data_IF_382620703930
#
_entry.id   IF_382620703930
#
_cell.length_a   1.000
_cell.length_b   1.000
_cell.length_c   1.000
_cell.angle_alpha   90.00
_cell.angle_beta   90.00
_cell.angle_gamma   90.00
#
_symmetry.space_group_name_H-M   'P 1'
#
loop_
_entity.id
_entity.type
_entity.pdbx_description
1 polymer ?
#
# COMPACT_ATOMS: atom_id res chain seq x y z
N UNK A 1 -11.07 -7.92 -12.75
CA UNK A 1 -10.27 -6.81 -12.10
C UNK A 1 -9.30 -7.25 -12.15
N UNK A 2 -8.18 -6.21 -12.33
CA UNK A 2 -6.28 -6.00 -12.27
C UNK A 2 -6.30 -4.87 -11.48
N UNK A 3 -4.79 -5.49 -10.94
CA UNK A 3 -4.69 -4.46 -9.89
C UNK A 3 -3.07 -4.03 -10.23
N UNK A 4 -2.87 -2.89 -9.74
CA UNK A 4 -1.62 -2.08 -10.48
C UNK A 4 -0.82 -2.10 -9.03
N UNK A 5 0.55 -2.34 -9.33
CA UNK A 5 1.45 -2.49 -7.82
C UNK A 5 2.41 -1.41 -8.07
N UNK A 6 2.70 -0.44 -7.42
CA UNK A 6 3.94 0.61 -7.46
C UNK A 6 4.90 0.31 -6.57
N UNK A 7 5.77 -0.97 -6.52
CA UNK A 7 6.20 -1.80 -5.79
C UNK A 7 7.69 -1.10 -5.34
N UNK A 8 7.94 -0.66 -6.28
CA UNK A 8 10.34 -0.53 -6.34
C UNK A 8 10.16 1.12 -7.10
N UNK A 9 9.15 1.63 -6.80
CA UNK A 9 9.72 3.07 -7.65
C UNK A 9 9.98 4.09 -6.61
N UNK A 10 11.27 4.83 -6.94
CA UNK A 10 11.27 6.06 -5.94
C UNK A 10 11.11 7.20 -5.95
N UNK A 11 10.39 8.00 -5.27
CA UNK A 11 9.66 9.25 -5.68
C UNK A 11 10.36 10.29 -6.09
N UNK A 12 10.11 11.02 -6.66
CA UNK A 12 10.28 12.32 -6.55
C UNK A 12 11.93 13.10 -7.48
N UNK A 13 12.11 12.04 -8.56
CA UNK A 13 12.88 12.99 -9.89
C UNK A 13 12.26 12.67 -10.87
N UNK A 14 12.42 13.75 -11.51
CA UNK A 14 12.03 13.59 -13.36
C UNK A 14 10.45 13.93 -13.38
N UNK A 15 10.57 12.98 -13.84
CA UNK A 15 8.81 12.39 -14.49
C UNK A 15 7.80 11.59 -12.93
N UNK A 16 8.88 11.53 -12.03
CA UNK A 16 8.41 10.52 -11.06
C UNK A 16 7.68 10.79 -9.86
N UNK A 17 6.57 10.96 -9.28
CA UNK A 17 5.59 11.41 -8.20
C UNK A 17 6.38 10.48 -6.99
N UNK A 18 6.03 11.15 -5.77
CA UNK A 18 6.26 10.40 -4.60
C UNK A 18 5.19 9.10 -4.24
N UNK A 19 5.05 7.94 -5.11
CA UNK A 19 4.17 7.11 -5.12
C UNK A 19 4.03 5.90 -4.98
N UNK A 20 6.06 5.24 -4.37
CA UNK A 20 5.69 4.71 -3.21
C UNK A 20 4.85 3.36 -2.74
N UNK A 21 4.80 2.42 -3.32
CA UNK A 21 3.61 1.47 -2.32
C UNK A 21 2.16 2.13 -2.83
N UNK A 22 2.31 2.34 -3.72
CA UNK A 22 0.77 3.11 -4.93
C UNK A 22 0.07 1.92 -5.33
N UNK A 23 -1.15 1.75 -5.12
CA UNK A 23 -2.10 0.72 -5.89
C UNK A 23 -3.12 1.47 -7.02
N UNK A 24 -3.61 0.76 -7.85
CA UNK A 24 -4.34 1.00 -8.24
C UNK A 24 -5.91 -0.24 -8.99
N UNK A 25 -6.70 -0.19 -8.89
CA UNK A 25 -7.68 -1.15 -9.48
C UNK A 25 -8.69 -0.54 -10.56
N UNK A 26 -8.53 -1.48 -11.40
CA UNK A 26 -9.15 -1.51 -12.32
C UNK A 26 -10.33 -2.43 -12.52
N UNK A 27 -11.94 -2.39 -13.28
CA UNK A 27 -12.69 -3.33 -13.24
C UNK A 27 -13.97 -2.42 -13.78
N UNK A 28 -13.67 -3.44 -15.29
CA UNK A 28 -14.86 -3.28 -16.38
C UNK A 28 -14.40 -2.19 -16.75
N UNK A 29 -13.73 -1.59 -17.19
CA UNK A 29 -13.60 -0.33 -18.27
C UNK A 29 -13.56 0.60 -16.98
N UNK A 30 -13.47 0.68 -16.15
CA UNK A 30 -13.23 1.88 -14.84
C UNK A 30 -12.24 1.69 -13.99
N UNK A 31 -11.67 2.97 -13.02
CA UNK A 31 -10.99 2.58 -12.38
C UNK A 31 -12.08 2.40 -11.01
N UNK A 32 -11.69 1.21 -10.24
CA UNK A 32 -12.49 1.55 -8.93
C UNK A 32 -11.77 2.71 -8.02
N UNK A 33 -10.21 2.62 -8.00
CA UNK A 33 -9.68 3.43 -7.40
C UNK A 33 -8.45 3.65 -8.56
N UNK A 34 -7.98 4.89 -7.90
CA UNK A 34 -6.27 4.95 -8.86
C UNK A 34 -5.97 6.90 -8.12
N UNK A 35 -4.98 6.67 -8.21
CA UNK A 35 -4.42 7.95 -8.03
C UNK A 35 -5.09 9.17 -8.33
N UNK A 36 -4.65 10.36 -7.70
CA UNK A 36 -5.55 12.00 -8.24
C UNK A 36 -3.97 12.35 -9.13
N UNK A 37 -4.81 12.37 -10.31
CA UNK A 37 -3.82 12.22 -11.45
C UNK A 37 -3.58 13.82 -12.15
N UNK A 38 -2.46 14.42 -11.79
CA UNK A 38 -2.16 15.49 -12.29
C UNK A 38 -0.98 15.67 -12.60
N UNK A 39 -0.03 16.77 -13.27
CA UNK A 39 1.74 17.00 -13.75
C UNK A 39 1.74 18.47 -12.87
N UNK A 40 0.73 19.19 -12.48
CA UNK A 40 1.55 20.11 -11.11
C UNK A 40 0.39 21.01 -10.59
N UNK A 41 -0.82 20.09 -10.49
CA UNK A 41 -1.84 20.11 -10.08
C UNK A 41 -2.20 21.02 -8.95
N UNK A 42 -2.60 21.66 -8.15
CA UNK A 42 -3.03 21.73 -6.86
C UNK A 42 -4.41 21.07 -6.18
N UNK A 43 -4.02 19.94 -5.69
CA UNK A 43 -4.83 18.96 -4.75
C UNK A 43 -5.13 19.59 -2.97
N UNK A 44 -6.16 19.25 -2.69
CA UNK A 44 -6.25 19.27 -1.02
C UNK A 44 -4.93 18.79 -0.38
N UNK A 45 -4.28 19.93 0.66
CA UNK A 45 -3.26 18.92 1.73
C UNK A 45 -3.47 18.18 2.61
N UNK A 46 -2.57 17.78 3.30
CA UNK A 46 -2.68 16.67 4.29
C UNK A 46 -4.08 17.21 5.48
N UNK A 47 -5.04 16.62 6.17
CA UNK A 47 -6.04 17.04 6.62
C UNK A 47 -6.58 17.78 6.40
N UNK A 48 -6.71 18.38 5.14
CA UNK A 48 -7.29 19.68 3.66
C UNK A 48 -6.56 20.85 4.53
N UNK A 49 -5.68 20.55 5.04
CA UNK A 49 -4.97 22.26 5.36
C UNK A 49 -3.85 22.57 4.07
N UNK A 50 -3.89 23.28 3.96
CA UNK A 50 -3.36 23.91 2.24
C UNK A 50 -3.20 23.07 1.35
N UNK A 51 -2.38 22.96 0.28
CA UNK A 51 -2.71 22.96 -0.94
C UNK A 51 -1.30 21.82 -1.32
N UNK A 52 -1.05 20.69 -2.15
CA UNK A 52 -0.01 20.48 -2.43
C UNK A 52 -0.08 19.89 -4.36
N UNK A 53 0.80 19.28 -4.35
CA UNK A 53 1.33 19.29 -6.18
C UNK A 53 0.71 17.68 -5.77
N UNK A 54 0.13 17.27 -7.02
CA UNK A 54 -0.34 16.00 -7.55
C UNK A 54 0.96 15.43 -7.55
N UNK A 55 2.33 15.66 -7.54
CA UNK A 55 3.21 14.87 -7.64
C UNK A 55 3.47 14.23 -6.32
N UNK A 56 2.63 14.91 -4.94
CA UNK A 56 3.23 14.45 -3.47
C UNK A 56 2.52 13.26 -3.06
N UNK A 57 3.20 12.79 -2.21
CA UNK A 57 2.31 11.22 -1.87
C UNK A 57 1.13 11.71 -1.62
N UNK A 58 0.21 12.56 -1.06
CA UNK A 58 -1.27 12.36 -0.52
C UNK A 58 -2.11 12.10 -2.33
N UNK A 59 -1.53 12.62 -3.17
CA UNK A 59 -2.21 12.16 -4.46
C UNK A 59 -2.43 10.57 -4.86
N UNK A 60 -1.76 9.87 -3.72
CA UNK A 60 -1.55 8.24 -4.24
C UNK A 60 -2.14 7.20 -3.40
N UNK A 61 -2.14 6.12 -3.74
CA UNK A 61 -3.14 5.18 -2.89
C UNK A 61 -1.89 4.84 -1.84
N UNK A 62 -1.32 5.19 -0.80
CA UNK A 62 0.32 4.91 -0.37
C UNK A 62 -0.31 4.91 1.16
N UNK A 63 0.68 4.56 2.11
CA UNK A 63 0.60 4.75 3.72
C UNK A 63 2.05 5.94 3.64
N UNK A 64 1.31 6.58 4.86
CA UNK A 64 2.09 7.91 5.11
C UNK A 64 2.55 7.80 6.83
N UNK A 65 3.73 8.51 7.07
CA UNK A 65 4.16 8.91 8.09
C UNK A 65 4.18 10.38 8.32
N UNK A 66 2.98 11.28 8.85
CA UNK A 66 3.29 12.87 9.09
C UNK A 66 3.14 13.18 8.25
N UNK A 67 1.89 12.63 6.89
CA UNK A 67 1.78 13.18 5.29
C UNK A 67 2.84 12.53 4.66
N UNK A 68 3.82 11.88 4.47
CA UNK A 68 4.65 11.48 3.97
C UNK A 68 5.21 10.11 3.58
N UNK A 69 5.33 9.48 2.42
CA UNK A 69 5.74 8.32 2.14
C UNK A 69 6.97 7.83 2.02
N UNK A 70 8.28 8.88 1.43
CA UNK A 70 9.41 7.78 1.09
C UNK A 70 10.40 9.34 1.11
N UNK A 71 11.51 8.91 1.31
CA UNK A 71 12.93 9.87 1.69
C UNK A 71 12.75 10.48 0.19
N UNK A 72 13.37 11.79 0.16
CA UNK A 72 13.76 12.96 -0.71
C UNK A 72 14.98 12.06 -1.66
N UNK A 73 14.55 12.15 -2.90
CA UNK A 73 15.82 12.21 -3.76
C UNK A 73 16.69 13.73 -3.82
N UNK A 74 18.00 13.64 -3.83
CA UNK A 74 18.42 15.27 -3.90
C UNK A 74 19.23 15.25 -5.13
N UNK A 75 19.29 15.96 -6.19
CA UNK A 75 19.79 16.07 -6.84
C UNK A 75 19.45 15.19 -8.17
N UNK A 76 20.45 13.99 -8.93
CA UNK A 76 20.46 13.04 -9.43
C UNK A 76 19.98 11.96 -9.29
N UNK A 77 18.99 11.12 -9.01
CA UNK A 77 18.48 10.04 -8.68
C UNK A 77 17.16 9.82 -9.39
N UNK A 78 16.51 8.11 -9.39
CA UNK A 78 16.97 7.54 -8.66
C UNK A 78 17.88 6.66 -8.83
N UNK A 79 19.02 6.36 -8.19
CA UNK A 79 20.09 5.25 -9.01
C UNK A 79 20.62 4.70 -7.30
N UNK A 80 21.10 3.41 -7.76
CA UNK A 80 21.74 2.19 -6.83
C UNK A 80 23.19 2.96 -6.12
N UNK A 81 23.41 3.16 -4.48
CA UNK A 81 24.59 3.62 -4.22
C UNK A 81 25.35 2.51 -3.58
N UNK A 82 26.10 2.04 -4.64
CA UNK A 82 27.41 1.22 -3.62
C UNK A 82 27.13 1.00 -1.93
N UNK A 83 27.05 -0.42 -1.24
CA UNK A 83 27.33 -0.41 0.17
C UNK A 83 28.69 0.26 0.73
N UNK A 84 29.44 1.58 0.89
CA UNK A 84 30.34 2.04 1.72
C UNK A 84 30.36 3.30 1.24
N UNK A 85 29.48 3.73 -0.30
CA UNK A 85 29.86 5.04 -0.77
C UNK A 85 28.93 6.20 0.65
N UNK A 86 29.44 7.30 0.01
CA UNK A 86 28.89 8.39 0.89
C UNK A 86 27.91 8.65 0.25
N UNK A 87 26.27 8.27 0.74
CA UNK A 87 24.85 8.66 0.56
C UNK A 87 24.24 9.91 0.14
N UNK A 88 25.08 11.07 1.70
CA UNK A 88 24.79 12.30 1.46
C UNK A 88 23.49 12.54 2.01
N UNK A 89 22.84 13.60 1.08
CA UNK A 89 21.04 13.83 1.28
C UNK A 89 20.01 12.55 1.40
N UNK A 90 20.23 11.40 0.28
CA UNK A 90 19.61 10.62 -0.25
C UNK A 90 18.84 9.87 0.69
N UNK A 91 17.86 8.73 0.06
CA UNK A 91 16.88 7.44 1.17
C UNK A 91 18.01 6.68 1.29
N UNK A 92 18.17 5.87 2.30
CA UNK A 92 18.94 5.18 3.10
C UNK A 92 19.19 4.19 1.92
N UNK A 93 17.94 3.53 1.50
CA UNK A 93 17.50 2.48 0.42
C UNK A 93 16.80 2.63 -0.49
N UNK A 94 16.46 1.94 -1.71
CA UNK A 94 15.27 1.43 -2.56
C UNK A 94 13.82 0.71 -1.02
N UNK A 95 12.77 0.93 -2.19
CA UNK A 95 11.89 -0.22 -1.76
C UNK A 95 12.64 -1.71 -2.00
N UNK A 96 12.31 -2.72 -1.10
CA UNK A 96 13.18 -3.96 -1.17
C UNK A 96 11.79 -5.06 -1.74
N UNK A 97 11.03 -5.90 -2.51
CA UNK A 97 10.21 -6.74 -2.93
C UNK A 97 11.04 -7.90 -1.98
N UNK A 98 10.75 -8.16 -0.61
CA UNK A 98 11.00 -9.56 -0.21
C UNK A 98 10.17 -10.75 -0.12
N UNK A 99 9.33 -10.35 -0.87
CA UNK A 99 8.38 -11.88 -1.39
C UNK A 99 7.39 -11.78 -2.39
N UNK A 100 7.45 -12.44 -3.27
CA UNK A 100 6.58 -12.58 -4.56
C UNK A 100 5.89 -13.64 -4.92
N UNK A 101 4.87 -14.41 -5.25
CA UNK A 101 4.61 -15.15 -5.56
C UNK A 101 3.08 -14.99 -6.74
N UNK A 102 3.21 -16.28 -7.20
CA UNK A 102 1.78 -16.16 -8.77
C UNK A 102 1.63 -17.21 -8.18
N UNK A 103 0.03 -17.64 -8.05
CA UNK A 103 -0.77 -18.99 -8.13
C UNK A 103 -1.55 -18.42 -9.29
N UNK A 104 -2.41 -19.57 -9.66
CA UNK A 104 -3.68 -19.19 -10.69
C UNK A 104 -4.64 -18.50 -9.72
N UNK A 105 -5.01 -18.74 -8.22
CA UNK A 105 -6.07 -18.37 -7.67
C UNK A 105 -5.44 -16.98 -7.00
N UNK A 106 -4.31 -17.14 -6.43
CA UNK A 106 -4.15 -15.75 -6.20
C UNK A 106 -2.61 -15.02 -6.48
N UNK A 107 -2.47 -14.04 -6.35
CA UNK A 107 -1.02 -13.24 -5.86
C UNK A 107 -0.68 -12.71 -4.66
N UNK A 108 0.27 -12.74 -3.98
CA UNK A 108 0.87 -12.20 -2.74
C UNK A 108 2.38 -11.91 -3.22
N UNK A 109 2.42 -10.90 -2.23
CA UNK A 109 3.77 -10.00 -2.75
C UNK A 109 4.00 -9.18 -1.20
N UNK A 110 5.33 -9.18 -0.77
CA UNK A 110 5.13 -7.94 1.01
C UNK A 110 6.77 -7.47 -0.03
N UNK A 111 6.47 -6.06 0.63
CA UNK A 111 7.45 -5.20 0.57
C UNK A 111 8.26 -4.34 1.46
N UNK A 112 9.22 -4.02 1.95
CA UNK A 112 10.14 -3.32 2.78
C UNK A 112 10.22 -2.30 2.60
N UNK A 113 9.70 -1.28 2.96
CA UNK A 113 9.67 0.36 2.73
C UNK A 113 10.60 1.07 3.53
N UNK A 114 10.79 0.24 4.89
CA UNK A 114 11.55 1.17 6.29
C UNK A 114 12.33 1.69 5.74
N UNK A 115 13.67 1.26 5.11
CA UNK A 115 14.93 2.10 4.46
C UNK A 115 14.11 3.39 3.58
N UNK A 116 13.16 3.31 3.01
CA UNK A 116 13.15 3.92 1.78
C UNK A 116 12.03 4.99 2.21
N UNK A 117 11.26 5.29 3.51
CA UNK A 117 10.88 6.18 4.13
C UNK A 117 11.73 7.52 4.66
N UNK A 118 13.24 6.88 4.55
CA UNK A 118 13.93 7.81 5.25
C UNK A 118 15.16 7.81 4.61
N UNK A 119 15.77 9.48 4.82
CA UNK A 119 17.05 10.03 4.04
C UNK A 119 18.32 8.94 5.21
N UNK A 120 19.48 9.49 5.17
CA UNK A 120 20.65 9.25 5.82
C UNK A 120 20.26 10.23 6.89
N UNK A 121 20.93 9.86 8.17
CA UNK A 121 20.65 10.57 9.73
C UNK A 121 20.75 11.57 9.64
N UNK A 122 20.96 12.93 10.22
CA UNK A 122 21.51 14.01 9.78
C UNK A 122 21.05 14.96 8.63
N UNK A 123 20.52 13.98 7.81
CA UNK A 123 19.92 14.68 6.62
C UNK A 123 19.05 15.77 6.67
N UNK A 124 19.23 17.02 5.94
CA UNK A 124 18.24 18.14 6.29
C UNK A 124 16.99 18.12 5.66
N UNK A 125 16.92 16.98 5.05
CA UNK A 125 15.75 16.66 4.42
C UNK A 125 15.03 15.42 5.01
N UNK A 126 15.64 14.59 5.71
CA UNK A 126 15.25 13.65 6.31
C UNK A 126 14.00 13.55 6.71
N UNK A 127 12.54 12.18 6.87
CA UNK A 127 11.51 12.67 7.40
C UNK A 127 11.82 11.45 8.29
N UNK A 128 11.84 11.95 9.55
CA UNK A 128 12.54 11.07 10.47
C UNK A 128 11.48 10.05 11.28
N UNK A 129 9.98 9.81 10.89
CA UNK A 129 8.83 9.19 11.72
C UNK A 129 9.00 7.65 11.46
N UNK A 130 9.00 7.15 10.49
CA UNK A 130 9.39 5.24 10.03
C UNK A 130 10.46 5.22 10.49
N UNK A 131 10.13 3.82 11.59
CA UNK A 131 11.24 3.39 11.84
C UNK A 131 10.47 1.57 11.21
N UNK A 132 9.35 1.00 10.93
CA UNK A 132 8.90 0.32 10.14
C UNK A 132 7.91 0.44 8.94
N UNK A 133 8.00 0.36 7.95
CA UNK A 133 6.85 0.17 6.86
C UNK A 133 6.76 -0.83 6.15
N UNK A 134 6.29 -1.96 6.14
CA UNK A 134 6.20 -2.88 5.72
C UNK A 134 4.63 -3.01 4.77
N UNK A 135 4.37 -3.35 3.72
CA UNK A 135 2.96 -3.53 2.63
C UNK A 135 3.08 -4.77 2.21
N UNK A 136 1.89 -5.45 2.64
CA UNK A 136 1.53 -6.87 2.14
C UNK A 136 0.65 -7.02 0.94
N UNK A 137 0.46 -7.46 -0.06
CA UNK A 137 -0.86 -7.31 -0.81
C UNK A 137 -1.22 -8.37 -1.10
N UNK A 138 -2.26 -9.30 -1.25
CA UNK A 138 -2.94 -10.15 -1.33
C UNK A 138 -4.15 -10.25 -2.70
N UNK A 139 -4.13 -10.43 -3.92
CA UNK A 139 -4.90 -10.39 -4.72
C UNK A 139 -5.44 -11.80 -4.84
N UNK A 140 -6.89 -11.91 -4.65
CA UNK A 140 -7.62 -13.00 -4.83
C UNK A 140 -8.26 -13.08 -5.97
N UNK A 141 -7.94 -13.88 -6.81
CA UNK A 141 -8.58 -13.26 -8.22
C UNK A 141 -10.12 -13.76 -8.21
N UNK A 142 -10.87 -14.52 -7.37
CA UNK A 142 -11.79 -15.61 -7.53
C UNK A 142 -13.05 -14.84 -6.78
N UNK A 143 -12.32 -13.98 -6.05
CA UNK A 143 -13.26 -13.21 -4.86
C UNK A 143 -13.42 -11.44 -5.55
N UNK A 144 -12.47 -11.11 -6.34
CA UNK A 144 -12.01 -10.00 -7.32
C UNK A 144 -11.85 -9.05 -5.80
N UNK A 145 -10.89 -9.27 -4.70
CA UNK A 145 -10.51 -9.17 -3.85
C UNK A 145 -8.91 -8.45 -3.67
N UNK A 146 -8.74 -7.29 -3.13
CA UNK A 146 -7.03 -7.01 -2.67
C UNK A 146 -7.17 -6.86 -1.37
N UNK A 147 -6.48 -7.70 -0.25
CA UNK A 147 -6.22 -7.46 1.05
C UNK A 147 -4.96 -6.31 0.44
N UNK A 148 -4.91 -5.57 1.81
CA UNK A 148 -3.75 -4.92 2.10
C UNK A 148 -3.67 -5.00 3.75
N UNK A 149 -1.90 -5.82 3.46
CA UNK A 149 -1.49 -5.27 5.18
C UNK A 149 -0.35 -4.50 5.04
N UNK A 150 -0.80 -3.27 6.00
CA UNK A 150 0.53 -2.77 6.61
C UNK A 150 0.94 -3.18 7.70
N UNK A 151 2.29 -3.00 8.02
CA UNK A 151 2.92 -2.63 9.53
C UNK A 151 4.10 -2.06 9.44
N UNK A 152 3.50 -1.26 10.65
CA UNK A 152 3.94 0.37 10.59
C UNK A 152 4.19 0.64 12.02
N UNK A 153 5.60 1.20 12.00
CA UNK A 153 6.61 1.46 13.48
C UNK A 153 6.78 3.06 13.28
N UNK A 154 6.49 3.37 14.13
CA UNK A 154 6.50 4.99 14.27
C UNK A 154 8.18 5.21 14.99
N UNK A 155 8.71 6.20 14.92
CA UNK A 155 10.31 6.51 15.21
C UNK A 155 9.99 7.76 16.19
N UNK A 156 11.02 8.09 17.26
CA UNK A 156 10.94 8.92 18.31
C UNK A 156 11.81 9.96 17.28
N UNK A 157 12.92 9.89 16.43
CA UNK A 157 14.17 10.30 15.75
C UNK A 157 13.87 11.77 15.72
N UNK A 158 12.40 12.14 15.66
CA UNK A 158 12.48 13.95 15.66
C UNK A 158 12.94 14.15 16.86
N UNK A 159 12.31 14.18 17.87
CA UNK A 159 13.31 14.16 19.16
C UNK A 159 14.69 14.37 19.00
N UNK A 160 15.39 13.91 18.42
CA UNK A 160 16.97 13.96 18.44
C UNK A 160 17.51 16.03 18.37
N UNK A 161 18.21 15.83 18.79
CA UNK A 161 19.21 17.41 18.86
C UNK A 161 19.08 17.53 17.27
N UNK A 162 19.74 17.40 16.76
CA UNK A 162 19.64 17.60 15.47
C UNK A 162 18.02 18.40 14.77
N UNK A 163 17.16 17.52 15.23
CA UNK A 163 15.85 18.47 14.10
C UNK A 163 15.62 19.36 15.27
N UNK A 164 16.20 19.56 16.32
CA UNK A 164 15.89 20.94 16.90
C UNK A 164 16.80 22.04 16.80
N UNK A 165 17.88 21.89 16.15
CA UNK A 165 19.44 22.65 15.70
C UNK A 165 18.99 23.38 14.40
N UNK A 166 18.04 23.70 14.13
CA UNK A 166 17.38 24.43 12.36
C UNK A 166 18.26 23.33 10.87
N UNK A 167 19.14 22.87 11.44
CA UNK A 167 19.96 22.10 10.38
C UNK A 167 18.14 20.68 9.51
N UNK A 168 17.18 20.69 10.33
CA UNK A 168 16.30 20.07 9.27
C UNK A 168 15.45 21.40 8.42
N UNK A 169 14.98 20.89 7.64
CA UNK A 169 14.70 22.04 6.53
C UNK A 169 12.90 21.79 6.35
N UNK A 170 12.32 20.80 6.66
CA UNK A 170 11.17 20.42 6.81
C UNK A 170 10.39 20.39 8.06
N UNK A 171 8.63 20.77 8.05
CA UNK A 171 7.97 21.25 9.11
C UNK A 171 7.28 20.26 10.03
N UNK A 172 7.74 19.11 10.35
CA UNK A 172 7.25 18.08 10.68
C UNK A 172 7.30 18.48 12.18
N UNK A 173 6.08 17.33 12.86
CA UNK A 173 5.99 17.70 13.92
C UNK A 173 6.65 17.05 15.02
N UNK A 174 7.45 17.51 16.28
CA UNK A 174 8.64 16.65 16.89
C UNK A 174 7.58 15.73 18.12
N UNK A 175 7.65 14.63 17.79
CA UNK A 175 6.45 13.76 18.54
C UNK A 175 7.45 12.36 18.92
N UNK A 176 7.19 11.67 19.90
CA UNK A 176 7.44 10.27 20.44
C UNK A 176 6.67 9.14 19.48
N UNK A 177 7.20 7.62 19.14
CA UNK A 177 7.08 6.92 18.24
C UNK A 177 5.41 6.64 18.59
N UNK A 178 5.02 6.89 19.57
CA UNK A 178 3.67 6.65 19.92
C UNK A 178 2.82 7.11 19.11
N UNK A 179 3.11 8.46 19.01
CA UNK A 179 2.36 9.78 18.84
C UNK A 179 2.98 10.03 16.96
N UNK A 180 3.14 9.75 16.41
CA UNK A 180 3.81 9.61 15.19
C UNK A 180 2.56 9.00 14.48
N UNK A 181 1.77 9.80 13.95
CA UNK A 181 0.27 8.80 13.14
C UNK A 181 0.53 9.15 11.74
N UNK A 182 0.36 7.50 11.72
CA UNK A 182 0.30 7.08 10.43
C UNK A 182 -1.04 6.83 9.95
N UNK A 183 -0.93 7.53 8.07
CA UNK A 183 -2.24 6.99 7.06
C UNK A 183 -2.09 6.20 6.27
N UNK A 184 -3.04 5.75 6.01
CA UNK A 184 -3.39 4.54 4.64
C UNK A 184 -4.26 5.73 4.32
N UNK A 185 -4.18 5.78 2.65
CA UNK A 185 -4.32 6.49 1.74
C UNK A 185 -4.65 5.69 0.76
N UNK A 186 -6.51 6.33 0.58
CA UNK A 186 -7.21 5.60 -0.80
C UNK A 186 -7.95 7.06 -1.75
N UNK A 187 -7.92 6.75 -3.10
CA UNK A 187 -8.54 8.04 -3.59
C UNK A 187 -10.25 7.02 -4.42
N UNK A 188 -11.34 7.98 -4.24
CA UNK A 188 -12.54 7.46 -5.17
C UNK A 188 -12.66 8.95 -6.13
N UNK A 189 -13.66 7.87 -7.17
CA UNK A 189 -13.60 9.20 -8.53
C UNK A 189 -15.22 9.58 -8.48
N UNK A 190 -15.76 9.54 -7.57
CA UNK A 190 -16.88 10.09 -7.01
C UNK A 190 -16.96 10.04 -5.57
N UNK A 191 -18.02 10.74 -4.83
CA UNK A 191 -17.41 11.20 -3.49
C UNK A 191 -18.53 10.05 -2.65
N UNK A 192 -17.73 9.07 -2.34
CA UNK A 192 -17.90 7.80 -1.11
C UNK A 192 -18.90 8.47 0.35
N UNK A 193 -19.39 7.13 0.53
CA UNK A 193 -20.11 6.96 1.85
C UNK A 193 -19.42 6.29 2.70
N UNK A 194 -20.18 6.58 4.54
CA UNK A 194 -18.82 5.32 5.21
C UNK A 194 -20.28 4.57 5.74
N UNK A 195 -19.76 3.30 5.85
CA UNK A 195 -20.94 2.29 6.95
C UNK A 195 -20.14 1.74 8.19
N UNK A 196 -20.05 1.92 9.43
CA UNK A 196 -18.78 1.67 10.36
C UNK A 196 -17.98 1.36 9.67
N UNK A 197 -17.19 0.05 9.15
CA UNK A 197 -15.92 0.01 8.69
C UNK A 197 -15.77 -0.31 7.46
N UNK A 198 -16.77 0.75 6.25
CA UNK A 198 -17.03 0.69 5.27
C UNK A 198 -16.61 1.78 4.48
N UNK A 199 -16.16 1.96 3.44
CA UNK A 199 -16.26 2.96 2.67
C UNK A 199 -16.69 3.23 1.31
N UNK A 200 -17.63 3.27 0.42
CA UNK A 200 -17.93 3.08 -0.91
C UNK A 200 -18.48 3.99 -1.89
N UNK A 201 -18.74 3.73 -3.18
CA UNK A 201 -18.17 4.94 -3.84
C UNK A 201 -19.22 4.04 -5.04
N UNK A 202 -19.91 4.99 -6.09
CA UNK A 202 -20.90 4.54 -6.89
C UNK A 202 -19.74 4.76 -8.05
N UNK A 203 -19.39 3.88 -9.25
CA UNK A 203 -18.92 4.14 -10.28
C UNK A 203 -20.23 3.69 -11.77
N UNK A 204 -20.53 4.56 -12.15
CA UNK A 204 -21.44 4.19 -13.30
C UNK A 204 -22.65 3.20 -12.30
N UNK A 205 -22.73 1.64 -12.51
CA UNK A 205 -23.40 0.32 -12.53
C UNK A 205 -22.47 -0.61 -11.75
N UNK A 206 -21.58 -0.05 -11.41
CA UNK A 206 -20.37 -0.64 -10.02
C UNK A 206 -20.34 0.25 -8.96
N UNK A 207 -19.95 -0.90 -7.77
CA UNK A 207 -19.63 -0.05 -6.90
C UNK A 207 -18.06 -0.66 -6.52
N UNK A 208 -17.27 0.62 -6.29
CA UNK A 208 -15.78 -0.02 -5.63
C UNK A 208 -16.45 0.58 -3.58
N UNK A 209 -15.72 -0.60 -3.52
CA UNK A 209 -15.42 -0.74 -2.04
C UNK A 209 -14.27 -0.99 -0.97
N UNK A 210 -13.90 -0.16 0.28
CA UNK A 210 -12.73 -0.15 0.90
C UNK A 210 -13.36 -0.60 1.98
N UNK A 211 -13.22 -2.09 2.53
CA UNK A 211 -13.29 -2.79 4.08
C UNK A 211 -12.20 -2.58 4.54
N UNK A 212 -11.99 -2.29 5.95
CA UNK A 212 -11.03 -2.02 7.05
C UNK A 212 -11.70 -3.33 8.20
N UNK A 213 -10.29 -3.88 8.78
CA UNK A 213 -10.39 -4.81 9.62
C UNK A 213 -9.41 -4.40 10.54
N UNK A 214 -8.67 -4.20 10.49
CA UNK A 214 -7.55 -2.90 11.28
C UNK A 214 -7.54 -1.63 11.47
N UNK A 215 -7.92 -0.58 12.04
CA UNK A 215 -7.83 -0.78 13.07
C UNK A 215 -9.60 -1.41 13.39
N UNK A 216 -9.56 -2.23 14.48
CA UNK A 216 -11.17 -2.74 14.52
C UNK A 216 -12.25 -1.15 14.45
N UNK A 217 -11.70 0.06 15.32
CA UNK A 217 -12.93 0.99 14.88
C UNK A 217 -12.40 2.06 14.21
N UNK A 218 -12.24 1.72 13.01
CA UNK A 218 -11.56 2.76 12.19
C UNK A 218 -12.27 4.20 12.02
N UNK A 219 -11.53 4.86 12.19
CA UNK A 219 -11.63 6.66 11.34
C UNK A 219 -11.85 7.42 10.30
N UNK A 220 -12.41 7.45 9.05
CA UNK A 220 -12.23 7.97 8.31
C UNK A 220 -12.41 9.14 7.92
N UNK A 221 -11.65 10.12 7.46
CA UNK A 221 -11.47 11.49 7.11
C UNK A 221 -11.95 11.57 5.37
N UNK A 222 -12.57 11.80 4.89
CA UNK A 222 -13.14 12.28 3.09
C UNK A 222 -13.13 13.83 2.83
N UNK A 223 -12.31 13.72 1.97
CA UNK A 223 -12.18 15.19 1.39
C UNK A 223 -12.24 15.12 0.10
N UNK A 224 -12.95 16.19 -0.33
CA UNK A 224 -12.94 16.48 -1.73
C UNK A 224 -11.40 17.58 -2.25
N UNK A 225 -10.69 16.90 -2.99
CA UNK A 225 -9.27 17.18 -3.42
C UNK A 225 -9.56 18.60 -3.95
N UNK A 226 -10.46 19.01 -4.87
CA UNK A 226 -10.52 19.75 -5.53
C UNK A 226 -9.94 21.49 -5.34
N UNK A 227 -9.00 21.99 -5.73
CA UNK A 227 -8.83 23.53 -5.50
C UNK A 227 -9.21 24.55 -6.55
N UNK A 228 -9.25 25.81 -6.12
CA UNK A 228 -9.63 26.67 -7.31
C UNK A 228 -8.73 26.79 -8.07
N UNK A 229 -8.76 26.90 -9.47
CA UNK A 229 -7.26 26.98 -10.82
C UNK A 229 -7.48 25.44 -10.94
N UNK A 230 -7.56 24.79 -10.33
CA UNK A 230 -7.38 23.00 -10.39
C UNK A 230 -8.59 21.94 -10.78
N UNK A 231 -9.37 22.69 -10.70
CA UNK A 231 -10.75 21.98 -10.32
C UNK A 231 -10.84 20.51 -11.55
N UNK A 232 -11.38 19.81 -11.06
CA UNK A 232 -11.24 18.21 -12.38
C UNK A 232 -9.73 17.91 -11.97
N UNK A 233 -9.10 18.42 -11.66
CA UNK A 233 -7.75 17.41 -11.01
C UNK A 233 -8.02 16.65 -10.07
N UNK A 234 -8.69 16.71 -8.98
CA UNK A 234 -8.91 16.08 -7.29
C UNK A 234 -9.87 15.09 -7.40
N UNK A 235 -9.33 14.19 -6.26
CA UNK A 235 -10.64 13.11 -6.33
C UNK A 235 -10.92 13.18 -5.49
N UNK A 236 -12.21 12.10 -5.07
CA UNK A 236 -12.24 12.04 -3.37
C UNK A 236 -11.38 11.54 -2.27
N UNK A 237 -10.16 11.98 -1.39
CA UNK A 237 -9.58 11.30 -0.90
C UNK A 237 -9.74 11.05 0.52
N UNK A 238 -9.69 8.89 0.57
CA UNK A 238 -9.92 8.94 2.16
C UNK A 238 -8.61 8.70 2.71
N UNK A 239 -8.63 9.25 4.30
CA UNK A 239 -7.49 9.10 5.30
C UNK A 239 -7.83 8.14 5.97
N UNK A 240 -7.23 7.37 6.70
CA UNK A 240 -7.57 6.18 7.73
C UNK A 240 -6.11 6.58 8.66
N UNK A 241 -6.53 6.86 10.08
CA UNK A 241 -5.30 7.56 10.68
C UNK A 241 -5.26 6.31 11.68
N UNK A 242 -3.97 6.22 12.27
CA UNK A 242 -3.84 5.84 13.55
C UNK A 242 -2.60 6.54 14.32
N UNK A 243 -2.62 6.68 15.49
CA UNK A 243 -1.67 7.48 17.01
C UNK A 243 -2.15 6.54 17.87
N UNK A 244 -1.03 6.57 18.58
CA UNK A 244 -1.25 5.98 20.13
C UNK A 244 -0.48 4.62 20.45
N UNK A 245 0.32 4.56 19.54
CA UNK A 245 0.87 3.08 20.21
C UNK A 245 1.85 3.21 19.08
N UNK A 246 3.75 2.55 19.65
CA UNK A 246 4.71 2.67 19.09
C UNK A 246 4.02 1.30 17.15
N UNK A 247 4.01 0.87 17.24
CA UNK A 247 3.19 -0.16 16.32
C UNK A 247 2.01 -0.25 16.00
N UNK A 248 1.96 0.02 14.91
CA UNK A 248 0.25 -0.62 14.13
C UNK A 248 0.09 -1.04 12.99
N UNK A 249 -1.40 -1.45 12.99
CA UNK A 249 -1.35 -2.06 11.50
C UNK A 249 -2.60 -1.52 10.58
N UNK A 250 -2.76 -1.85 9.79
CA UNK A 250 -3.62 -1.25 9.05
C UNK A 250 -3.92 -2.98 8.13
N UNK A 251 -5.32 -3.13 8.17
CA UNK A 251 -5.69 -4.39 7.43
C UNK A 251 -6.97 -4.16 6.55
N UNK A 252 -6.84 -3.98 4.99
CA UNK A 252 -7.71 -3.61 4.21
C UNK A 252 -8.41 -4.49 3.17
N UNK A 253 -9.37 -4.00 3.03
CA UNK A 253 -10.09 -4.95 1.66
C UNK A 253 -10.48 -4.16 0.68
N UNK A 254 -10.21 -4.00 -0.35
CA UNK A 254 -10.26 -3.42 -1.73
C UNK A 254 -10.87 -4.28 -2.72
N UNK A 255 -12.66 -4.03 -2.88
CA UNK A 255 -13.17 -4.97 -3.80
C UNK A 255 -14.58 -3.70 -4.52
N UNK A 256 -14.68 -4.68 -5.72
CA UNK A 256 -16.25 -3.84 -6.28
C UNK A 256 -16.46 -5.39 -7.03
N UNK A 257 -18.08 -4.78 -6.96
CA UNK A 257 -19.48 -5.16 -7.59
C UNK A 257 -20.37 -4.59 -8.53
N UNK A 258 -21.08 -5.19 -9.33
CA UNK A 258 -22.25 -4.78 -9.74
C UNK A 258 -23.45 -4.07 -9.05
N UNK A 259 -24.16 -3.39 -9.34
CA UNK A 259 -25.60 -3.03 -9.03
C UNK A 259 -26.47 -4.12 -8.97
N UNK A 260 -26.71 -3.92 -7.53
CA UNK A 260 -27.57 -5.15 -7.24
C UNK A 260 -26.50 -6.85 -6.60
N UNK A 261 -25.35 -6.87 -6.89
CA UNK A 261 -24.80 -7.52 -6.93
C UNK A 261 -24.57 -7.47 -4.97
N UNK A 262 -24.61 -9.05 -4.40
CA UNK A 262 -23.90 -9.24 -3.33
C UNK A 262 -22.59 -8.27 -2.99
N UNK A 263 -22.71 -7.51 -1.92
CA UNK A 263 -21.40 -6.81 -1.14
C UNK A 263 -20.28 -8.30 -0.83
N UNK A 264 -19.01 -8.33 -0.81
CA UNK A 264 -18.10 -9.05 -0.02
C UNK A 264 -18.33 -8.95 1.65
N UNK A 265 -18.65 -9.80 2.06
CA UNK A 265 -18.42 -10.45 3.77
C UNK A 265 -16.95 -10.52 3.72
N UNK A 266 -16.67 -9.80 5.20
CA UNK A 266 -15.24 -10.17 5.73
C UNK A 266 -15.17 -10.12 6.87
N UNK A 267 -14.58 -10.93 7.84
CA UNK A 267 -14.41 -10.97 8.57
C UNK A 267 -12.40 -11.34 9.83
N UNK A 268 -12.25 -10.82 10.86
CA UNK A 268 -10.99 -11.13 11.45
C UNK A 268 -11.41 -11.62 12.67
N UNK A 269 -10.58 -12.93 13.06
CA UNK A 269 -10.34 -13.69 14.19
C UNK A 269 -8.98 -13.13 14.69
N UNK A 270 -8.61 -12.45 15.54
CA UNK A 270 -7.39 -12.42 16.22
C UNK A 270 -7.03 -14.04 17.06
N UNK A 271 -6.11 -14.64 17.08
CA UNK A 271 -5.58 -15.88 17.54
C UNK A 271 -4.33 -15.88 18.40
N UNK A 272 -3.92 -14.49 18.68
CA UNK A 272 -2.81 -13.90 19.33
C UNK A 272 -1.73 -13.46 18.63
N UNK A 273 -1.03 -14.83 18.12
CA UNK A 273 0.38 -15.20 17.00
C UNK A 273 0.23 -14.80 15.94
N UNK A 274 -1.41 -14.74 15.33
CA UNK A 274 -1.91 -14.39 13.96
C UNK A 274 -3.37 -13.88 14.02
N UNK A 275 -3.24 -13.67 12.64
CA UNK A 275 -4.42 -13.52 12.43
C UNK A 275 -5.26 -14.49 11.57
N UNK A 276 -6.98 -14.40 11.66
CA UNK A 276 -7.93 -15.55 10.92
C UNK A 276 -8.49 -14.82 10.15
N UNK A 277 -8.39 -14.28 8.24
CA UNK A 277 -9.49 -13.36 7.45
C UNK A 277 -10.12 -14.30 7.42
N UNK A 278 -11.86 -14.19 6.85
CA UNK A 278 -12.25 -14.70 6.17
C UNK A 278 -13.01 -14.05 5.55
N UNK A 279 -12.93 -14.10 3.83
CA UNK A 279 -13.90 -13.76 3.00
C UNK A 279 -14.67 -14.20 2.29
N UNK A 280 -15.90 -13.95 2.25
CA UNK A 280 -17.15 -14.69 1.45
C UNK A 280 -18.31 -14.26 0.80
N UNK A 281 -18.51 -14.23 -0.32
CA UNK A 281 -19.41 -13.72 -1.55
C UNK A 281 -20.08 -15.00 -2.07
N UNK A 282 -21.38 -14.75 -1.85
CA UNK A 282 -22.81 -16.12 -2.77
C UNK A 282 -22.45 -16.73 -3.67
N UNK A 283 -21.70 -16.11 -4.80
CA UNK A 283 -21.25 -16.33 -5.91
C UNK A 283 -19.90 -16.25 -6.33
N UNK A 284 -19.30 -15.60 -6.14
CA UNK A 284 -17.38 -16.10 -6.12
C UNK A 284 -16.93 -16.51 -5.52
N UNK A 285 -17.39 -17.40 -3.85
CA UNK A 285 -16.43 -18.57 -3.39
C UNK A 285 -16.25 -17.95 -2.05
N UNK A 286 -15.39 -18.39 -1.02
CA UNK A 286 -14.64 -18.08 -0.27
C UNK A 286 -13.44 -17.98 -0.06
N UNK A 287 -12.59 -17.56 1.26
CA UNK A 287 -11.39 -17.55 1.13
C UNK A 287 -11.22 -17.51 2.77
N UNK A 288 -10.41 -18.10 3.31
CA UNK A 288 -9.48 -18.25 4.60
C UNK A 288 -8.06 -18.05 4.25
N UNK A 289 -7.66 -16.51 5.15
CA UNK A 289 -6.05 -16.44 4.66
C UNK A 289 -5.66 -16.26 6.58
N UNK A 290 -4.66 -16.74 6.64
CA UNK A 290 -3.84 -16.74 7.81
C UNK A 290 -2.54 -15.97 7.68
N UNK A 291 -2.51 -14.99 8.53
CA UNK A 291 -1.40 -14.21 8.38
C UNK A 291 -0.58 -13.89 9.56
N UNK A 292 0.85 -14.15 9.64
CA UNK A 292 1.27 -14.25 10.76
C UNK A 292 1.66 -12.78 11.43
N UNK A 293 1.50 -12.42 12.54
CA UNK A 293 1.76 -10.87 13.40
C UNK A 293 3.39 -10.82 13.63
N UNK A 294 3.70 -9.83 13.58
CA UNK A 294 5.21 -9.17 13.46
C UNK A 294 5.42 -7.65 13.01
N UNK A 295 6.78 -7.43 13.29
CA UNK A 295 6.81 -6.04 12.21
C UNK A 295 7.67 -6.23 10.97
N UNK A 296 7.47 -7.00 10.25
CA UNK A 296 8.04 -7.88 9.36
C UNK A 296 7.09 -9.39 8.75
N UNK A 297 7.02 -9.17 7.26
CA UNK A 297 6.12 -10.26 6.80
C UNK A 297 7.14 -11.67 7.05
N UNK A 298 6.62 -12.39 7.92
CA UNK A 298 7.03 -13.90 7.87
C UNK A 298 5.90 -14.17 7.27
N UNK A 299 4.87 -14.31 6.30
CA UNK A 299 3.74 -15.04 5.65
C UNK A 299 2.59 -15.22 6.11
N UNK A 300 2.27 -16.34 6.08
CA UNK A 300 0.76 -16.85 6.21
C UNK A 300 0.29 -18.09 5.50
N UNK A 301 -0.88 -18.32 5.25
CA UNK A 301 -1.31 -19.00 4.24
C UNK A 301 -2.73 -18.92 3.75
N UNK A 302 -3.09 -19.42 2.55
CA UNK A 302 -4.59 -19.12 1.92
C UNK A 302 -5.30 -20.25 1.51
N UNK A 303 -6.67 -20.61 2.00
CA UNK A 303 -6.87 -21.41 1.20
C UNK A 303 -8.33 -21.15 0.87
N UNK A 304 -8.71 -21.60 -0.47
CA UNK A 304 -9.77 -20.64 -1.08
C UNK A 304 -10.98 -22.04 -1.68
N UNK A 305 -12.11 -21.48 -1.31
CA UNK A 305 -13.36 -22.45 -1.87
C UNK A 305 -13.65 -24.22 -0.86
N UNK A 306 -12.24 -23.78 0.21
CA UNK A 306 -12.00 -25.42 1.06
C UNK A 306 -11.25 -26.16 0.28
N UNK A 307 -10.41 -25.70 -0.54
CA UNK A 307 -8.86 -26.21 -0.94
C UNK A 307 -7.62 -26.41 0.30
N UNK A 308 -6.84 -27.43 -0.02
CA UNK A 308 -5.68 -27.57 1.09
C UNK A 308 -5.29 -26.06 0.81
N UNK A 309 -4.49 -25.52 2.16
CA UNK A 309 -3.96 -24.35 2.57
C UNK A 309 -2.89 -24.54 2.04
N UNK A 310 -2.45 -23.41 0.83
CA UNK A 310 -1.35 -22.82 0.32
C UNK A 310 -0.32 -22.03 1.32
N UNK A 311 0.78 -22.50 1.90
CA UNK A 311 1.67 -21.31 2.26
C UNK A 311 1.97 -19.92 1.58
N UNK A 312 2.19 -18.82 2.10
CA UNK A 312 2.56 -17.87 1.29
C UNK A 312 4.09 -17.84 1.01
N UNK A 313 4.90 -17.71 0.11
CA UNK A 313 6.10 -17.87 -0.15
C UNK A 313 7.10 -16.59 1.04
N UNK A 314 8.59 -17.50 1.37
CA UNK A 314 9.10 -16.62 2.04
C UNK A 314 10.05 -16.41 1.33
N UNK A 315 10.14 -16.24 -0.50
CA UNK A 315 10.68 -15.50 -1.34
C UNK A 315 10.11 -15.11 -2.52
N UNK A 316 10.84 -14.05 -3.32
CA UNK A 316 10.70 -13.70 -4.55
C UNK A 316 10.85 -14.70 -5.53
N UNK A 317 9.26 -14.80 -5.82
CA UNK A 317 9.49 -16.28 -7.11
C UNK A 317 10.25 -15.52 -8.35
N UNK A 318 11.43 -16.65 -8.69
CA UNK A 318 11.95 -16.01 -9.45
C UNK A 318 11.32 -15.97 -11.19
N UNK A 319 11.53 -15.05 -12.49
CA UNK A 319 11.43 -15.08 -13.74
C UNK A 319 12.38 -15.49 -14.41
N UNK A 320 12.43 -16.26 -15.49
CA UNK A 320 13.10 -17.13 -16.38
C UNK A 320 12.48 -16.42 -17.78
N UNK A 321 13.40 -15.72 -18.59
CA UNK A 321 13.01 -15.59 -20.19
C UNK A 321 13.62 -16.88 -21.17
N UNK A 322 12.98 -17.24 -20.92
CA UNK A 322 12.87 -18.62 -22.76
C UNK A 322 13.35 -17.43 -23.32
N UNK A 323 13.09 -18.19 -25.30
CA UNK A 323 13.20 -18.15 -25.97
C UNK A 323 11.46 -18.14 -27.02
N UNK A 324 10.52 -18.97 -26.13
CA UNK A 324 9.07 -18.45 -26.56
C UNK A 324 8.57 -17.65 -25.30
N UNK A 325 8.74 -17.36 -24.28
CA UNK A 325 7.90 -16.60 -23.85
C UNK A 325 8.92 -16.29 -22.09
N UNK A 326 8.78 -15.31 -21.35
CA UNK A 326 8.66 -15.07 -20.01
C UNK A 326 7.96 -16.20 -19.02
N UNK A 327 8.54 -16.75 -18.28
CA UNK A 327 7.65 -17.86 -17.37
C UNK A 327 7.97 -17.62 -15.86
N UNK A 328 7.34 -17.80 -15.03
CA UNK A 328 7.25 -17.78 -13.54
C UNK A 328 8.33 -19.16 -13.29
N UNK A 329 8.99 -19.29 -12.27
CA UNK A 329 9.78 -20.09 -11.21
C UNK A 329 8.36 -20.44 -11.30
N UNK A 330 8.05 -21.64 -11.62
CA UNK A 330 7.35 -22.87 -10.88
C UNK A 330 8.01 -24.04 -10.49
N UNK A 331 7.62 -24.96 -9.57
CA UNK A 331 7.99 -26.30 -9.01
C UNK A 331 7.72 -27.38 -10.15
N UNK A 332 7.19 -26.80 -11.34
CA UNK A 332 6.72 -27.85 -12.03
C UNK A 332 7.30 -27.19 -13.52
N UNK A 333 8.24 -28.37 -13.97
CA UNK A 333 8.77 -28.48 -15.52
C UNK A 333 7.92 -28.03 -16.70
N UNK A 334 7.89 -27.63 -17.64
CA UNK A 334 7.51 -27.26 -18.76
C UNK A 334 8.03 -27.74 -19.86
N UNK A 335 7.39 -29.38 -20.09
CA UNK A 335 7.89 -29.92 -20.89
C UNK A 335 7.19 -29.77 -22.04
N UNK A 336 7.51 -30.43 -23.25
CA UNK A 336 6.65 -30.38 -24.55
C UNK A 336 5.51 -29.20 -24.64
N UNK A 337 5.46 -28.37 -24.02
CA UNK A 337 4.42 -27.16 -24.50
C UNK A 337 3.02 -26.72 -24.45
N UNK A 338 2.41 -28.22 -23.06
CA UNK A 338 1.27 -28.04 -22.51
C UNK A 338 1.82 -27.62 -20.92
N UNK A 339 0.49 -27.35 -20.64
CA UNK A 339 0.49 -26.77 -18.97
C UNK A 339 -0.21 -28.55 -19.05
N UNK A 340 0.83 -29.72 -17.81
CA UNK A 340 0.15 -30.72 -16.71
C UNK A 340 0.15 -30.66 -15.44
N UNK A 341 -0.88 -30.78 -14.85
CA UNK A 341 -0.69 -31.18 -13.12
C UNK A 341 -0.01 -31.85 -13.01
N UNK A 342 0.63 -32.19 -12.14
CA UNK A 342 1.55 -32.87 -11.60
C UNK A 342 0.94 -33.61 -11.07
N UNK A 343 0.88 -35.32 -11.05
CA UNK A 343 0.54 -36.05 -9.87
C UNK A 343 0.21 -35.65 -8.29
#
# INVERSE_FOLDING_TARGET
MQVHLQLGTPGGVEHRHWDAGSFQVWRKGRFLTRETAGYSDQIAGFMNVGSVDTEHPLAHNTLLFEAWNSGRWVGRGPHVIPPGDDRGEQPRALPEVRRLQHEAQFGYIAVDYSNAYRNMPESRVDWPYADKAWREFLFIRPLQALLILDRTRGSADSQLPWYNGGGWLLDGPHVTADQVRRTFVMHFETAPTTNANRVAATLGTQTSELITLLPTLPSFRIFNEDRTGDEEAGQHRVELDQIGATDAYFLNIITGYDSGEAALVANLVDNGASWTITLSHPLRGNASIVLNKGMSSVGGSISIDGSEAVPLRESVQAISVTSERPVWEATYLFRDGFETAAP
#
